data_IF_681990023754
#
_entry.id   IF_681990023754
#
_cell.length_a   1.000
_cell.length_b   1.000
_cell.length_c   1.000
_cell.angle_alpha   90.00
_cell.angle_beta   90.00
_cell.angle_gamma   90.00
#
_symmetry.space_group_name_H-M   'P 1'
#
loop_
_entity.id
_entity.type
_entity.pdbx_description
1 polymer ?
#
# COMPACT_ATOMS: atom_id res chain seq x y z
N UNK A 1 0.37 -19.02 -10.24
CA UNK A 1 -0.32 -20.18 -9.01
C UNK A 1 -1.33 -19.46 -8.26
N UNK A 2 -2.39 -18.92 -8.59
CA UNK A 2 -3.42 -17.89 -7.55
C UNK A 2 -4.00 -18.86 -6.75
N UNK A 3 -3.72 -19.03 -5.83
CA UNK A 3 -4.27 -19.62 -4.59
C UNK A 3 -5.86 -19.22 -4.56
N UNK A 4 -7.02 -19.69 -4.20
CA UNK A 4 -8.04 -19.86 -3.70
C UNK A 4 -8.61 -19.80 -2.51
N UNK A 5 -8.25 -18.82 -1.99
CA UNK A 5 -8.60 -19.54 -0.36
C UNK A 5 -10.35 -19.02 -0.48
N UNK A 6 -11.06 -21.30 -0.27
CA UNK A 6 -12.07 -21.08 -0.59
C UNK A 6 -13.08 -20.84 0.70
N UNK A 7 -13.63 -19.77 0.85
CA UNK A 7 -15.08 -20.22 2.12
C UNK A 7 -16.22 -18.87 1.42
N UNK A 8 -17.03 -19.90 1.52
CA UNK A 8 -18.53 -18.72 0.99
C UNK A 8 -18.98 -17.71 0.69
N UNK A 9 -18.31 -16.50 0.27
CA UNK A 9 -17.92 -15.43 0.34
C UNK A 9 -17.09 -15.31 -0.95
N UNK A 10 -17.76 -15.26 -2.19
CA UNK A 10 -17.17 -15.11 -3.38
C UNK A 10 -15.75 -15.38 -3.52
N UNK A 11 -15.39 -15.32 -5.18
CA UNK A 11 -13.94 -15.40 -5.43
C UNK A 11 -12.65 -14.70 -5.03
N UNK A 12 -12.44 -14.16 -3.98
CA UNK A 12 -12.18 -12.81 -3.22
C UNK A 12 -10.09 -13.07 -4.10
N UNK A 13 -9.59 -12.10 -4.91
CA UNK A 13 -8.45 -12.01 -5.39
C UNK A 13 -7.10 -10.86 -4.63
N UNK A 14 -6.47 -11.59 -4.19
CA UNK A 14 -5.60 -10.22 -3.83
C UNK A 14 -4.46 -10.34 -4.98
N UNK A 15 -4.17 -9.00 -5.83
CA UNK A 15 -3.11 -8.60 -6.71
C UNK A 15 -2.41 -7.59 -6.04
N UNK A 16 -0.92 -8.36 -6.37
CA UNK A 16 0.30 -7.61 -6.01
C UNK A 16 0.33 -5.65 -7.06
N UNK A 17 0.60 -4.98 -6.23
CA UNK A 17 0.57 -3.79 -7.14
C UNK A 17 1.90 -2.87 -6.70
N UNK A 18 2.85 -2.55 -7.18
CA UNK A 18 4.05 -1.91 -6.28
C UNK A 18 3.75 -0.17 -7.50
N UNK A 19 3.77 0.86 -5.81
CA UNK A 19 4.00 2.15 -6.68
C UNK A 19 5.36 2.67 -6.51
N UNK A 20 6.24 2.50 -5.59
CA UNK A 20 7.23 2.73 -5.39
C UNK A 20 8.43 1.84 -4.39
N UNK A 21 9.66 2.04 -4.83
CA UNK A 21 10.29 0.82 -4.69
C UNK A 21 11.64 1.24 -3.92
N UNK A 22 12.37 0.87 -2.73
CA UNK A 22 13.14 1.00 -1.86
C UNK A 22 13.13 1.67 -0.95
N UNK A 23 13.94 1.75 -0.28
CA UNK A 23 14.04 2.77 1.39
C UNK A 23 15.06 3.14 1.82
N UNK A 24 15.09 4.40 2.26
CA UNK A 24 16.21 5.26 3.04
C UNK A 24 16.81 5.05 3.89
N UNK A 25 15.91 4.35 5.15
CA UNK A 25 16.02 3.72 6.29
C UNK A 25 17.47 2.38 6.33
N UNK A 26 18.24 2.84 6.67
CA UNK A 26 19.18 2.06 7.24
C UNK A 26 19.29 0.50 8.35
N UNK A 27 17.71 0.20 8.25
CA UNK A 27 17.39 -0.81 9.57
C UNK A 27 18.67 -1.37 9.62
N UNK A 28 19.32 -2.24 10.93
CA UNK A 28 20.03 -3.20 10.82
C UNK A 28 19.61 -4.57 10.75
N UNK A 29 18.29 -5.05 11.15
CA UNK A 29 17.73 -6.28 10.57
C UNK A 29 17.23 -6.38 9.09
N UNK A 30 17.01 -5.67 8.40
CA UNK A 30 16.28 -5.09 6.78
C UNK A 30 17.08 -5.16 5.79
N UNK A 31 16.81 -6.12 5.24
CA UNK A 31 17.97 -6.59 3.64
C UNK A 31 17.68 -5.44 2.51
N UNK A 32 16.41 -4.68 2.33
CA UNK A 32 15.69 -3.65 1.44
C UNK A 32 16.56 -2.79 0.43
N UNK A 33 17.41 -2.43 1.70
CA UNK A 33 18.65 -1.45 1.58
C UNK A 33 19.83 -1.95 0.22
N UNK A 34 19.85 -3.15 1.40
CA UNK A 34 20.89 -4.15 0.61
C UNK A 34 20.94 -4.43 -1.16
N UNK A 35 19.08 -4.95 -1.91
CA UNK A 35 19.00 -5.14 -2.42
C UNK A 35 18.16 -3.86 -3.22
N UNK A 36 17.22 -3.10 -2.65
CA UNK A 36 17.17 -1.85 -3.93
C UNK A 36 17.91 -0.81 -4.01
N UNK A 37 19.00 -1.20 -2.86
CA UNK A 37 19.80 0.76 -2.64
C UNK A 37 18.89 1.48 -1.56
N UNK A 38 19.62 2.54 -1.18
CA UNK A 38 18.97 3.52 -0.42
C UNK A 38 18.20 4.51 -1.09
N UNK A 39 17.81 4.36 -1.97
CA UNK A 39 17.27 5.59 -3.05
C UNK A 39 15.56 5.02 -3.59
N UNK A 40 14.80 5.90 -3.10
CA UNK A 40 13.17 5.48 -3.47
C UNK A 40 13.10 6.06 -5.11
N UNK A 41 12.41 4.77 -5.39
CA UNK A 41 12.10 5.16 -7.17
C UNK A 41 10.55 5.23 -7.21
N UNK A 42 9.69 6.06 -7.08
CA UNK A 42 8.07 6.21 -7.20
C UNK A 42 7.81 6.03 -9.23
N UNK A 43 6.85 5.15 -9.18
CA UNK A 43 5.92 5.24 -10.45
C UNK A 43 5.10 6.41 -10.79
N UNK A 44 5.05 6.92 -11.94
CA UNK A 44 3.89 8.04 -11.89
C UNK A 44 2.39 7.46 -11.47
N UNK A 45 1.93 8.58 -10.49
CA UNK A 45 0.37 8.58 -10.33
C UNK A 45 -0.11 7.74 -11.34
N UNK A 46 -0.15 8.33 -12.88
CA UNK A 46 -1.34 8.18 -13.52
C UNK A 46 -0.92 6.34 -13.83
N UNK A 47 0.18 6.35 -14.02
CA UNK A 47 0.52 4.47 -14.10
C UNK A 47 0.00 3.77 -13.21
N UNK A 48 0.09 3.79 -11.46
CA UNK A 48 -0.94 3.53 -10.91
C UNK A 48 -1.80 3.59 -10.85
N UNK A 49 -2.70 4.68 -11.09
CA UNK A 49 -4.14 4.90 -11.32
C UNK A 49 -4.56 3.83 -12.53
N UNK A 50 -3.70 4.20 -13.89
CA UNK A 50 -4.38 3.31 -14.92
C UNK A 50 -4.48 2.02 -14.68
N UNK A 51 -3.35 1.80 -13.87
CA UNK A 51 -3.09 -0.12 -13.20
C UNK A 51 -4.68 -0.23 -12.51
N UNK A 52 -5.01 0.31 -11.85
CA UNK A 52 -5.98 0.27 -10.45
C UNK A 52 -7.45 0.02 -11.38
N UNK A 53 -7.59 0.99 -12.35
CA UNK A 53 -8.67 1.35 -13.54
C UNK A 53 -8.92 -0.27 -14.21
N UNK A 54 -7.64 -0.75 -14.45
CA UNK A 54 -7.89 -2.04 -15.54
C UNK A 54 -7.84 -3.04 -14.79
N UNK A 55 -7.35 -3.25 -13.38
CA UNK A 55 -7.79 -3.78 -12.51
C UNK A 55 -9.42 -4.17 -12.02
N UNK A 56 -10.22 -2.97 -11.60
CA UNK A 56 -11.31 -2.61 -11.41
C UNK A 56 -12.60 -3.40 -12.08
N UNK A 57 -12.00 -2.94 -13.56
CA UNK A 57 -12.25 -3.18 -15.09
C UNK A 57 -12.85 -4.93 -15.17
N UNK A 58 -11.20 -5.30 -15.12
CA UNK A 58 -11.67 -6.34 -15.42
C UNK A 58 -12.19 -7.55 -14.08
N UNK A 59 -12.12 -6.93 -12.72
CA UNK A 59 -12.57 -7.53 -11.45
C UNK A 59 -14.63 -7.75 -11.94
N UNK A 60 -14.67 -6.58 -12.41
CA UNK A 60 -16.66 -6.29 -12.98
C UNK A 60 -16.56 -7.36 -14.07
N UNK A 61 -15.71 -7.37 -14.76
CA UNK A 61 -16.48 -8.67 -16.30
C UNK A 61 -16.12 -9.99 -15.76
N UNK A 62 -15.60 -10.74 -14.76
CA UNK A 62 -15.09 -11.46 -13.99
C UNK A 62 -15.95 -11.57 -12.92
N UNK A 63 -17.03 -11.17 -12.83
CA UNK A 63 -18.05 -11.29 -11.68
C UNK A 63 -17.27 -11.43 -10.23
N UNK A 64 -15.85 -10.91 -9.73
CA UNK A 64 -15.27 -11.50 -8.79
C UNK A 64 -15.04 -9.98 -7.80
N UNK A 65 -14.48 -10.60 -6.86
CA UNK A 65 -13.82 -9.07 -6.37
C UNK A 65 -12.68 -9.45 -6.01
N UNK A 66 -11.85 -7.72 -6.09
CA UNK A 66 -10.28 -7.86 -5.75
C UNK A 66 -9.91 -7.14 -4.84
N UNK A 67 -8.68 -7.86 -3.88
CA UNK A 67 -8.17 -6.34 -3.41
C UNK A 67 -6.22 -6.37 -3.68
N UNK A 68 -6.36 -5.44 -3.48
CA UNK A 68 -4.93 -4.80 -3.98
C UNK A 68 -4.01 -4.79 -3.28
N UNK A 69 -2.78 -5.28 -2.93
CA UNK A 69 -1.66 -5.54 -1.86
C UNK A 69 -0.59 -4.12 -2.64
N UNK A 70 -0.47 -3.22 -1.85
CA UNK A 70 0.76 -2.08 -2.46
C UNK A 70 1.81 -3.09 -1.53
N UNK A 71 2.77 -3.95 -2.60
CA UNK A 71 3.71 -4.40 -2.15
C UNK A 71 5.42 -3.32 -1.75
N UNK A 72 4.98 -1.88 -1.47
CA UNK A 72 6.02 -1.13 -1.36
C UNK A 72 6.62 -1.09 -0.24
N UNK A 73 7.65 -1.04 0.43
CA UNK A 73 8.61 -1.28 1.50
C UNK A 73 7.85 -0.49 2.45
N UNK A 74 7.58 0.71 2.89
CA UNK A 74 6.60 1.59 3.72
C UNK A 74 6.09 2.62 2.48
N UNK A 75 4.12 2.31 1.86
CA UNK A 75 3.80 2.97 1.25
C UNK A 75 3.35 4.50 1.45
N UNK A 76 3.68 5.29 2.78
CA UNK A 76 3.67 6.54 3.05
C UNK A 76 5.05 7.16 3.60
N UNK A 77 6.08 6.31 3.06
CA UNK A 77 7.52 7.04 3.04
C UNK A 77 8.08 8.18 2.85
N UNK A 78 7.20 8.58 1.55
CA UNK A 78 6.87 10.28 1.14
C UNK A 78 5.45 10.81 1.44
N UNK A 79 5.35 11.09 2.63
CA UNK A 79 3.99 11.96 2.57
C UNK A 79 2.98 12.94 1.39
N UNK A 80 3.86 13.48 0.84
CA UNK A 80 3.28 13.99 -0.21
C UNK A 80 3.03 13.60 -1.38
N UNK A 81 3.61 13.04 -1.89
CA UNK A 81 3.55 11.91 -3.09
C UNK A 81 2.25 10.75 -2.50
N UNK A 82 2.61 10.51 -1.43
CA UNK A 82 1.19 9.20 -0.91
C UNK A 82 0.04 10.56 -1.08
N UNK A 83 0.04 11.38 -0.63
CA UNK A 83 -1.34 12.15 -0.71
C UNK A 83 -1.94 12.70 -2.43
N UNK A 84 -0.81 13.13 -3.05
CA UNK A 84 -1.44 13.01 -4.09
C UNK A 84 -1.88 12.01 -5.22
N UNK A 85 -1.29 10.77 -4.59
CA UNK A 85 -1.18 9.47 -5.84
C UNK A 85 -3.06 9.19 -4.87
N UNK A 86 -3.09 9.15 -3.67
CA UNK A 86 -4.17 8.72 -3.54
C UNK A 86 -5.59 9.40 -3.52
N UNK A 87 -5.39 11.34 -3.59
CA UNK A 87 -6.50 11.84 -4.46
C UNK A 87 -6.63 11.70 -6.06
N UNK A 88 -5.26 11.35 -7.01
CA UNK A 88 -5.46 11.01 -7.87
C UNK A 88 -6.58 9.75 -8.12
N UNK A 89 -6.37 8.54 -7.55
CA UNK A 89 -6.98 7.83 -7.00
C UNK A 89 -8.45 8.17 -7.00
N UNK A 90 -8.92 8.70 -6.06
CA UNK A 90 -10.08 9.15 -5.83
C UNK A 90 -10.73 9.90 -6.93
N UNK A 91 -10.05 10.86 -7.60
CA UNK A 91 -10.58 11.54 -8.45
C UNK A 91 -10.84 11.13 -10.13
N UNK A 92 -10.19 10.40 -10.54
CA UNK A 92 -10.20 9.23 -11.48
C UNK A 92 -11.21 7.99 -11.09
N UNK A 93 -11.90 7.81 -9.86
CA UNK A 93 -12.99 7.04 -9.69
C UNK A 93 -11.98 5.51 -9.60
N UNK A 94 -11.00 5.62 -9.09
CA UNK A 94 -9.94 3.83 -9.46
C UNK A 94 -10.10 3.14 -7.82
N UNK A 95 -11.04 3.68 -7.17
CA UNK A 95 -10.82 3.39 -5.49
C UNK A 95 -11.38 1.22 -5.72
N UNK A 96 -10.36 0.96 -5.32
CA UNK A 96 -10.64 -0.72 -5.20
C UNK A 96 -10.25 -0.87 -3.39
N UNK A 97 -10.39 -2.02 -3.02
CA UNK A 97 -9.96 -2.25 -1.81
C UNK A 97 -8.73 -2.50 -1.76
N UNK A 98 -7.66 -2.51 -1.00
CA UNK A 98 -5.96 -2.29 -0.79
C UNK A 98 -5.91 -2.60 0.72
N UNK A 99 -4.73 -2.88 0.47
CA UNK A 99 -3.87 -2.59 1.57
C UNK A 99 -2.42 -2.73 1.69
N UNK A 100 -1.92 -1.54 2.59
CA UNK A 100 -0.02 -1.68 2.50
C UNK A 100 0.36 -1.81 3.41
N UNK A 101 1.54 -1.70 3.55
CA UNK A 101 2.74 -1.55 4.57
C UNK A 101 2.97 0.14 5.25
N UNK A 102 2.54 0.45 6.10
CA UNK A 102 2.85 1.72 6.70
C UNK A 102 3.23 1.74 7.70
N UNK A 103 4.60 2.86 7.99
CA UNK A 103 5.32 2.71 9.56
C UNK A 103 4.34 3.38 10.14
N UNK A 104 3.59 3.42 11.48
CA UNK A 104 2.88 3.85 12.63
C UNK A 104 3.02 5.73 13.21
N UNK A 105 4.35 5.94 13.13
CA UNK A 105 4.62 7.31 12.68
C UNK A 105 3.99 8.01 11.55
N UNK A 106 3.66 7.75 10.33
CA UNK A 106 3.22 8.52 9.49
C UNK A 106 1.62 8.50 9.38
N UNK A 107 0.69 7.95 10.61
CA UNK A 107 -0.71 8.19 10.93
C UNK A 107 -0.86 9.17 11.70
N UNK A 108 -0.09 9.62 12.29
CA UNK A 108 -0.23 11.30 13.19
C UNK A 108 -0.65 12.02 11.76
N UNK A 109 -0.29 12.00 10.41
CA UNK A 109 -0.82 13.09 9.93
C UNK A 109 -2.16 12.69 9.21
N UNK A 110 -3.13 13.30 10.26
CA UNK A 110 -4.58 13.40 10.04
C UNK A 110 -4.97 13.44 8.59
N UNK A 111 -4.79 14.37 7.62
CA UNK A 111 -5.07 14.45 6.13
C UNK A 111 -4.98 13.02 5.31
N UNK A 112 -3.78 12.27 5.83
CA UNK A 112 -3.38 11.29 5.29
C UNK A 112 -4.43 9.85 5.84
N UNK A 113 -4.30 10.35 6.96
CA UNK A 113 -5.53 9.45 7.62
C UNK A 113 -6.94 9.52 6.96
N UNK A 114 -7.08 10.41 6.73
CA UNK A 114 -8.72 10.71 5.71
C UNK A 114 -8.84 10.45 4.76
N UNK A 115 -7.60 10.76 3.98
CA UNK A 115 -7.18 9.82 2.37
C UNK A 115 -7.44 8.43 2.35
N UNK A 116 -6.92 7.81 3.75
CA UNK A 116 -7.18 6.51 3.42
C UNK A 116 -8.12 5.97 3.96
N UNK A 117 -8.88 7.09 4.63
CA UNK A 117 -10.15 5.96 4.93
C UNK A 117 -11.39 6.63 4.46
N UNK A 118 -11.24 7.58 3.43
CA UNK A 118 -12.20 8.27 2.07
C UNK A 118 -12.73 6.56 1.41
N UNK A 119 -14.05 6.26 1.88
CA UNK A 119 -14.92 5.14 1.74
C UNK A 119 -14.88 3.53 2.00
N UNK A 120 -15.00 3.09 2.54
CA UNK A 120 -15.75 1.73 3.17
C UNK A 120 -15.02 0.63 2.70
N UNK A 121 -13.22 0.80 1.99
CA UNK A 121 -12.89 -0.26 1.19
C UNK A 121 -11.08 -0.52 1.78
N UNK A 122 -10.75 -0.62 3.01
CA UNK A 122 -9.54 -0.86 3.79
C UNK A 122 -9.68 -1.39 4.63
N UNK A 123 -9.18 -2.52 4.63
CA UNK A 123 -8.60 -3.80 5.30
C UNK A 123 -7.39 -2.86 5.96
N UNK A 124 -7.36 -2.31 7.34
CA UNK A 124 -5.88 -1.95 7.65
C UNK A 124 -5.51 -3.12 8.37
N UNK A 125 -4.45 -3.52 7.79
CA UNK A 125 -3.78 -4.71 8.50
C UNK A 125 -2.77 -4.16 9.59
N UNK A 126 -2.68 -3.57 10.56
CA UNK A 126 -2.26 -3.08 11.33
C UNK A 126 -1.20 -3.68 11.99
N UNK A 127 0.17 -4.01 11.50
CA UNK A 127 1.34 -4.84 12.00
C UNK A 127 1.81 -3.94 13.38
N UNK A 128 1.75 -4.86 14.18
CA UNK A 128 2.11 -4.48 15.75
C UNK A 128 3.20 -3.80 15.91
N UNK A 129 3.28 -2.47 16.84
CA UNK A 129 4.68 -1.78 16.70
C UNK A 129 5.52 -2.34 17.36
N UNK A 130 6.21 -3.24 16.88
CA UNK A 130 7.58 -3.43 17.53
C UNK A 130 8.28 -2.36 18.47
N UNK A 131 7.93 -2.26 19.38
CA UNK A 131 8.66 -0.90 20.30
C UNK A 131 10.18 -1.32 20.74
N UNK A 132 10.83 -1.00 19.52
CA UNK A 132 12.39 -1.19 19.96
C UNK A 132 13.08 0.14 21.31
N UNK A 133 13.01 -0.87 22.60
CA UNK A 133 13.10 -0.43 23.48
C UNK A 133 14.89 0.36 22.79
N UNK A 134 14.58 1.86 22.96
CA UNK A 134 15.74 2.27 22.78
C UNK A 134 16.62 2.46 24.34
N UNK A 135 17.75 1.19 24.31
CA UNK A 135 18.47 1.13 25.48
C UNK A 135 19.27 2.35 25.89
N UNK A 136 19.17 3.77 26.24
CA UNK A 136 19.75 5.08 26.47
C UNK A 136 20.94 4.15 27.45
N UNK A 137 22.45 4.65 27.23
CA UNK A 137 23.59 4.26 27.32
C UNK A 137 23.51 5.16 29.24
N UNK A 138 24.28 4.42 29.52
CA UNK A 138 24.43 4.71 31.07
C UNK A 138 25.09 5.66 31.33
#
# INVERSE_FOLDING_TARGET
MLQRIGGGWGTFRIIPVESGRGCPFGCEFCTVTGVFGDSIRFRTNESVVNELLLLKARARREGGQIAVFFIDNDFAINIKRTKSLLRDIIAAGAQVHWVAQISANLLRDEELVDLIAVRRQVGLYRHGVHRTRRTLPA
#
